data_IF_434766647661
#
_entry.id   IF_434766647661
#
_cell.length_a   1.000
_cell.length_b   1.000
_cell.length_c   1.000
_cell.angle_alpha   90.00
_cell.angle_beta   90.00
_cell.angle_gamma   90.00
#
_symmetry.space_group_name_H-M   'P 1'
#
loop_
_entity.id
_entity.type
_entity.pdbx_description
1 polymer ?
#
# COMPACT_ATOMS: atom_id res chain seq x y z
N UNK A 1 -3.58 10.37 63.13
CA UNK A 1 -2.68 8.96 62.50
C UNK A 1 -3.21 8.71 61.03
N UNK A 2 -2.98 9.58 60.03
CA UNK A 2 -3.53 9.29 58.53
C UNK A 2 -3.02 8.38 57.82
N UNK A 3 -4.07 7.20 57.29
CA UNK A 3 -3.85 6.18 57.11
C UNK A 3 -3.37 6.31 55.16
N UNK A 4 -2.23 5.98 54.46
CA UNK A 4 -1.58 6.28 53.52
C UNK A 4 -2.55 5.11 53.02
N UNK A 5 -3.65 5.23 52.07
CA UNK A 5 -4.20 4.76 50.98
C UNK A 5 -3.21 3.99 50.09
N UNK A 6 -2.70 3.09 50.07
CA UNK A 6 -1.30 2.55 48.78
C UNK A 6 -2.55 2.57 47.56
N UNK A 7 -1.84 3.27 46.59
CA UNK A 7 -2.36 3.21 45.26
C UNK A 7 -1.86 1.73 45.07
N UNK A 8 -2.98 1.06 43.74
CA UNK A 8 -2.54 -0.23 43.29
C UNK A 8 -1.66 -0.30 42.42
N UNK A 9 -0.38 -0.76 42.69
CA UNK A 9 0.68 -0.82 41.65
C UNK A 9 0.01 -1.18 40.25
N UNK A 10 0.29 -0.50 39.24
CA UNK A 10 -0.36 -0.68 37.69
C UNK A 10 0.45 -2.16 37.34
N UNK A 11 -0.21 -3.14 36.86
CA UNK A 11 0.29 -4.01 36.70
C UNK A 11 1.08 -4.38 36.01
N UNK A 12 2.11 -5.07 35.93
CA UNK A 12 3.56 -4.89 35.30
C UNK A 12 2.81 -5.36 33.79
N UNK A 13 2.99 -4.55 32.72
CA UNK A 13 3.06 -5.26 31.46
C UNK A 13 3.80 -6.33 31.16
N UNK A 14 3.00 -7.71 30.29
CA UNK A 14 4.14 -8.87 29.87
C UNK A 14 4.82 -8.29 28.67
N UNK A 15 5.73 -9.42 28.68
CA UNK A 15 6.75 -8.96 27.29
C UNK A 15 6.23 -9.02 26.19
N UNK A 16 5.25 -9.52 25.63
CA UNK A 16 4.44 -9.28 24.38
C UNK A 16 3.40 -8.06 24.27
N UNK A 17 3.27 -7.51 25.24
CA UNK A 17 2.38 -6.28 25.67
C UNK A 17 3.92 -5.22 25.39
N UNK A 18 4.31 -5.31 26.20
CA UNK A 18 5.34 -4.30 25.92
C UNK A 18 6.56 -4.17 24.60
N UNK A 19 6.42 -5.46 23.80
CA UNK A 19 6.37 -5.43 22.34
C UNK A 19 5.49 -4.64 21.03
N UNK A 20 4.47 -4.99 21.51
CA UNK A 20 2.86 -4.03 20.72
C UNK A 20 3.32 -2.65 20.80
N UNK A 21 3.71 -1.91 22.29
CA UNK A 21 3.94 -1.15 22.65
C UNK A 21 5.08 -0.45 21.74
N UNK A 22 6.08 -0.66 21.67
CA UNK A 22 7.24 -0.27 21.50
C UNK A 22 6.99 -0.23 19.75
N UNK A 23 6.49 -1.32 18.97
CA UNK A 23 5.69 -1.06 17.44
C UNK A 23 4.73 -0.15 17.21
N UNK A 24 4.29 0.34 18.02
CA UNK A 24 3.17 1.40 18.01
C UNK A 24 4.02 3.17 17.89
N UNK A 25 4.83 2.77 19.27
CA UNK A 25 5.94 4.11 19.20
C UNK A 25 6.00 4.50 18.49
N UNK A 26 7.28 3.26 17.70
CA UNK A 26 8.24 3.21 16.57
C UNK A 26 7.57 3.60 15.11
N UNK A 27 6.09 2.98 15.15
CA UNK A 27 6.14 3.39 14.07
C UNK A 27 5.52 4.90 13.83
N UNK A 28 5.05 5.83 14.53
CA UNK A 28 4.90 7.32 15.10
C UNK A 28 6.68 7.80 14.64
N UNK A 29 7.85 7.32 15.47
CA UNK A 29 8.37 8.36 14.84
C UNK A 29 9.29 7.94 13.45
N UNK A 30 8.81 6.77 13.28
CA UNK A 30 9.80 6.49 12.14
C UNK A 30 8.62 7.31 10.99
N UNK A 31 7.05 7.45 10.68
CA UNK A 31 6.72 8.15 10.20
C UNK A 31 6.82 9.89 10.20
N UNK A 32 7.40 10.54 11.24
CA UNK A 32 7.21 11.99 11.41
C UNK A 32 8.49 11.99 10.67
N UNK A 33 9.85 11.27 10.91
CA UNK A 33 11.42 11.51 10.97
C UNK A 33 11.81 10.72 9.50
N UNK A 34 11.27 9.93 9.02
CA UNK A 34 12.01 8.54 8.53
C UNK A 34 12.97 7.89 9.21
N UNK A 35 13.41 6.74 8.37
CA UNK A 35 14.17 5.62 9.40
C UNK A 35 15.43 6.39 9.72
N UNK A 36 16.48 7.12 9.11
CA UNK A 36 17.79 7.83 9.30
C UNK A 36 17.44 8.39 10.38
N UNK A 37 17.22 9.63 10.44
CA UNK A 37 17.00 10.66 12.05
C UNK A 37 16.61 10.07 12.80
N UNK A 38 15.60 8.46 12.52
CA UNK A 38 15.29 8.30 14.08
C UNK A 38 16.02 7.37 14.81
N UNK A 39 15.98 7.04 16.35
CA UNK A 39 16.94 6.92 16.75
C UNK A 39 16.35 5.63 17.84
N UNK A 40 16.76 4.54 18.34
CA UNK A 40 16.49 3.74 19.50
C UNK A 40 16.46 4.81 21.03
N UNK A 41 17.03 5.64 20.97
CA UNK A 41 17.04 6.74 22.51
C UNK A 41 15.72 7.22 22.61
N UNK A 42 15.51 7.62 21.24
CA UNK A 42 13.61 8.89 21.20
C UNK A 42 12.77 7.51 20.98
N UNK A 43 12.58 6.43 20.23
CA UNK A 43 11.54 5.42 20.79
C UNK A 43 11.53 5.22 22.13
N UNK A 44 12.74 4.41 22.67
CA UNK A 44 12.72 4.11 24.33
C UNK A 44 12.39 5.09 24.99
N UNK A 45 12.69 6.10 24.88
CA UNK A 45 11.88 7.51 26.15
C UNK A 45 10.35 7.96 25.64
N UNK A 46 9.90 7.41 23.89
CA UNK A 46 8.45 8.00 24.09
C UNK A 46 7.70 6.30 24.56
N UNK A 47 7.98 5.25 24.25
CA UNK A 47 7.89 4.17 25.03
C UNK A 47 7.88 4.20 26.36
N UNK A 48 8.66 4.87 27.52
CA UNK A 48 8.71 5.00 28.23
C UNK A 48 9.32 3.90 28.92
N UNK A 49 10.63 3.55 28.24
CA UNK A 49 11.43 2.49 28.27
C UNK A 49 13.29 2.48 28.53
N UNK A 50 13.77 1.91 28.81
CA UNK A 50 15.64 1.88 28.73
C UNK A 50 15.95 1.49 27.37
N UNK A 51 16.48 2.07 26.83
CA UNK A 51 17.46 1.49 25.66
C UNK A 51 17.84 0.38 25.84
N UNK A 52 17.94 -0.57 26.69
CA UNK A 52 18.06 -2.04 26.68
C UNK A 52 17.05 -2.78 26.33
N UNK A 53 15.71 -2.55 26.61
CA UNK A 53 14.52 -2.87 26.18
C UNK A 53 14.14 -2.81 25.02
N UNK A 54 14.32 -2.11 24.65
CA UNK A 54 13.99 -2.12 22.95
C UNK A 54 15.45 -3.01 21.71
N UNK A 55 16.46 -2.92 22.57
CA UNK A 55 17.54 -3.97 21.66
C UNK A 55 17.44 -5.11 22.14
N UNK A 56 16.79 -5.86 23.69
CA UNK A 56 16.06 -7.23 23.76
C UNK A 56 15.18 -7.66 22.87
N UNK A 57 14.52 -6.78 22.91
CA UNK A 57 13.39 -7.61 21.70
C UNK A 57 13.10 -7.16 20.22
N UNK A 58 14.08 -6.41 19.94
CA UNK A 58 14.27 -6.12 18.63
C UNK A 58 15.77 -6.20 17.49
N UNK A 59 16.76 -6.20 18.88
CA UNK A 59 18.10 -6.35 18.20
C UNK A 59 18.39 -4.49 18.03
N UNK A 60 17.85 -3.92 17.79
CA UNK A 60 18.25 -1.84 17.25
C UNK A 60 17.04 -1.60 16.42
N UNK A 61 17.70 -0.44 15.95
CA UNK A 61 17.03 0.40 14.86
C UNK A 61 16.30 -0.37 13.49
N UNK A 62 16.58 -1.12 13.04
CA UNK A 62 17.00 -1.82 11.84
C UNK A 62 15.90 -2.62 12.36
N UNK A 63 15.95 -3.72 12.99
CA UNK A 63 14.88 -4.89 13.87
C UNK A 63 13.57 -4.16 13.72
N UNK A 64 13.49 -3.39 14.56
CA UNK A 64 11.88 -2.52 14.90
C UNK A 64 11.54 -1.96 13.65
N UNK A 65 12.32 -1.17 12.93
CA UNK A 65 12.06 -0.81 11.71
C UNK A 65 11.53 -2.10 10.75
N UNK A 66 12.02 -3.04 10.61
CA UNK A 66 11.39 -4.15 9.62
C UNK A 66 10.49 -4.78 9.81
N UNK A 67 10.26 -4.85 11.05
CA UNK A 67 8.67 -5.42 12.12
C UNK A 67 7.51 -4.12 11.59
N UNK A 68 8.00 -2.90 11.79
CA UNK A 68 6.85 -2.06 11.53
C UNK A 68 6.41 -2.36 10.10
N UNK A 69 7.31 -1.90 9.41
CA UNK A 69 7.22 -2.02 7.67
C UNK A 69 6.55 -3.69 7.25
N UNK A 70 7.15 -4.75 7.66
CA UNK A 70 6.64 -5.43 7.53
C UNK A 70 4.74 -5.40 8.26
N UNK A 71 4.79 -4.99 9.05
CA UNK A 71 3.26 -4.82 9.61
C UNK A 71 2.54 -4.62 8.51
N UNK A 72 2.80 -2.66 7.91
CA UNK A 72 1.90 -2.17 7.50
C UNK A 72 2.14 -2.65 5.96
N UNK A 73 2.68 -3.64 5.13
CA UNK A 73 2.83 -4.05 4.36
C UNK A 73 1.54 -5.52 4.16
N UNK A 74 1.94 -6.43 5.08
CA UNK A 74 0.84 -7.35 5.58
C UNK A 74 -0.45 -6.70 5.59
N UNK A 75 -0.56 -5.76 6.19
CA UNK A 75 -2.08 -5.15 6.67
C UNK A 75 -2.42 -4.31 5.77
N UNK A 76 -1.83 -3.87 4.54
CA UNK A 76 -2.40 -3.18 3.02
C UNK A 76 -2.41 -4.22 2.24
N UNK A 77 -1.66 -5.53 2.17
CA UNK A 77 -1.90 -6.71 1.44
C UNK A 77 -3.13 -7.57 1.39
N UNK A 78 -3.13 -7.61 2.64
CA UNK A 78 -4.39 -8.45 3.15
C UNK A 78 -5.49 -7.62 2.92
N UNK A 79 -5.92 -6.60 2.78
CA UNK A 79 -6.71 -5.27 2.47
C UNK A 79 -7.12 -5.93 0.84
N UNK A 80 -5.70 -5.65 -0.03
CA UNK A 80 -6.03 -5.15 -1.29
C UNK A 80 -6.69 -6.66 -1.64
N UNK A 81 -5.98 -7.96 -1.25
CA UNK A 81 -6.14 -9.38 -1.60
C UNK A 81 -7.89 -9.36 -1.25
N UNK A 82 -8.31 -9.13 -0.19
CA UNK A 82 -9.48 -9.50 0.26
C UNK A 82 -10.65 -8.77 -0.41
N UNK A 83 -10.20 -7.18 -1.01
CA UNK A 83 -10.92 -7.05 -2.07
C UNK A 83 -11.01 -7.03 -3.35
N UNK A 84 -9.83 -7.53 -4.05
CA UNK A 84 -10.34 -8.33 -5.09
C UNK A 84 -10.42 -9.68 -5.25
N UNK A 85 -10.54 -10.40 -4.30
CA UNK A 85 -11.12 -12.17 -3.83
C UNK A 85 -12.63 -11.90 -3.92
N UNK A 86 -13.39 -10.87 -4.30
CA UNK A 86 -14.65 -10.93 -3.71
C UNK A 86 -15.26 -10.83 -5.08
N UNK A 87 -15.78 -12.47 -5.88
CA UNK A 87 -16.52 -12.48 -6.95
C UNK A 87 -17.42 -11.36 -6.71
N UNK A 88 -18.09 -10.05 -8.17
CA UNK A 88 -18.85 -9.33 -8.68
C UNK A 88 -18.50 -8.53 -9.82
N UNK A 89 -19.22 -7.95 -10.22
CA UNK A 89 -19.24 -7.09 -11.32
C UNK A 89 -17.84 -6.36 -11.12
N UNK A 90 -16.94 -6.57 -12.66
CA UNK A 90 -15.59 -6.30 -12.74
C UNK A 90 -15.30 -4.45 -12.02
N UNK A 91 -16.26 -3.94 -12.36
CA UNK A 91 -16.51 -2.26 -12.56
C UNK A 91 -16.49 -2.41 -10.80
N UNK A 92 -16.92 -3.06 -9.88
CA UNK A 92 -17.36 -3.39 -8.60
C UNK A 92 -15.98 -3.49 -7.82
N UNK A 93 -15.09 -4.41 -8.42
CA UNK A 93 -14.24 -5.14 -8.09
C UNK A 93 -12.73 -4.11 -8.16
N UNK A 94 -12.59 -2.80 -9.30
CA UNK A 94 -11.92 -1.76 -9.18
C UNK A 94 -12.15 -0.69 -8.08
N UNK A 95 -13.80 -0.46 -8.19
CA UNK A 95 -14.34 0.23 -6.99
C UNK A 95 -13.73 0.31 -5.66
N UNK A 96 -13.99 -1.02 -5.25
CA UNK A 96 -13.76 -1.39 -3.52
C UNK A 96 -12.33 -1.75 -3.69
N UNK A 97 -11.20 -1.80 -4.51
CA UNK A 97 -9.70 -1.99 -4.18
C UNK A 97 -9.41 -0.46 -4.47
N UNK A 98 -10.09 0.34 -5.18
CA UNK A 98 -9.48 1.79 -4.95
C UNK A 98 -10.22 2.16 -3.71
N UNK A 99 -11.09 2.14 -3.06
CA UNK A 99 -12.00 2.49 -1.38
C UNK A 99 -11.04 1.63 -0.50
N UNK A 100 -10.10 0.33 -0.53
CA UNK A 100 -9.91 -0.41 0.13
C UNK A 100 -8.40 0.45 0.45
N UNK A 101 -7.50 0.89 -0.52
CA UNK A 101 -6.37 1.74 -0.52
C UNK A 101 -6.51 2.91 0.32
N UNK A 102 -7.54 3.71 -0.42
CA UNK A 102 -7.47 5.40 0.28
C UNK A 102 -7.74 4.83 1.65
N UNK A 103 -9.07 3.65 1.67
CA UNK A 103 -9.18 3.65 3.36
C UNK A 103 -8.33 3.27 3.85
N UNK A 104 -7.59 2.48 3.79
CA UNK A 104 -6.15 2.12 4.61
C UNK A 104 -5.27 3.97 4.81
N UNK A 105 -4.99 4.51 3.79
CA UNK A 105 -4.40 5.67 3.85
C UNK A 105 -4.99 6.41 4.55
N UNK A 106 -6.18 6.44 4.88
CA UNK A 106 -6.95 7.36 5.75
C UNK A 106 -7.05 6.75 7.38
N UNK A 107 -7.35 5.50 7.46
CA UNK A 107 -7.05 5.26 8.96
C UNK A 107 -5.46 4.82 9.35
N UNK A 108 -4.66 4.81 8.56
CA UNK A 108 -3.43 4.35 9.01
C UNK A 108 -2.25 5.35 8.36
N UNK A 109 -2.45 6.60 8.35
CA UNK A 109 -1.40 7.35 7.73
C UNK A 109 -0.30 6.95 7.98
N UNK A 110 0.25 6.63 9.29
CA UNK A 110 1.53 6.89 9.78
C UNK A 110 2.51 5.25 9.12
N UNK A 111 1.56 4.64 9.33
CA UNK A 111 1.89 3.32 8.54
C UNK A 111 2.45 3.36 6.33
N UNK A 112 1.67 3.89 6.25
CA UNK A 112 1.10 4.39 4.29
C UNK A 112 2.55 5.12 4.29
N UNK A 113 2.44 6.25 4.85
CA UNK A 113 3.70 7.56 4.90
C UNK A 113 5.31 6.70 4.77
N UNK A 114 5.75 5.67 6.02
CA UNK A 114 6.83 4.89 5.94
C UNK A 114 6.83 4.08 5.05
N UNK A 115 5.58 3.56 4.24
CA UNK A 115 5.70 2.36 3.32
C UNK A 115 6.35 2.78 1.80
N UNK A 116 5.99 4.40 1.42
CA UNK A 116 5.93 5.17 0.67
C UNK A 116 7.15 6.29 0.53
N UNK A 117 7.48 6.69 1.64
CA UNK A 117 8.80 7.30 1.72
C UNK A 117 10.04 6.69 1.57
N UNK A 118 9.84 5.55 2.07
CA UNK A 118 11.28 4.43 2.20
C UNK A 118 11.56 3.21 1.04
N UNK A 119 10.08 3.38 0.19
CA UNK A 119 9.66 2.50 -0.94
C UNK A 119 8.70 3.09 -1.64
N UNK A 120 9.66 4.39 -2.46
CA UNK A 120 8.58 5.07 -3.52
C UNK A 120 8.07 4.37 -4.42
N UNK A 121 7.13 4.09 -5.21
CA UNK A 121 6.32 3.85 -5.71
C UNK A 121 7.20 3.69 -7.46
N UNK A 122 7.79 5.01 -8.15
CA UNK A 122 8.98 5.30 -8.67
C UNK A 122 10.19 4.25 -9.26
N UNK A 123 10.70 3.98 -7.61
CA UNK A 123 11.75 3.19 -7.65
C UNK A 123 11.68 1.37 -7.97
N UNK A 124 10.59 1.10 -7.61
CA UNK A 124 10.56 -0.37 -8.24
C UNK A 124 11.46 -0.83 -7.59
N UNK A 125 11.45 -0.97 -6.00
CA UNK A 125 12.61 -1.77 -4.83
C UNK A 125 12.00 -1.37 -3.93
N UNK A 126 11.81 -2.65 -2.92
CA UNK A 126 11.57 -2.37 -1.35
C UNK A 126 10.45 -3.28 -1.12
N UNK A 127 9.68 -3.31 0.22
CA UNK A 127 8.50 -3.99 0.04
C UNK A 127 7.43 -4.02 -0.38
N UNK A 128 7.04 -2.32 -0.62
CA UNK A 128 5.91 -2.15 -0.86
C UNK A 128 5.85 -2.08 -1.73
N UNK A 129 7.16 -1.85 -3.10
CA UNK A 129 7.02 -1.89 -4.54
C UNK A 129 6.84 -4.04 -4.57
N UNK A 130 7.55 -4.42 -3.51
CA UNK A 130 7.20 -5.94 -4.01
C UNK A 130 5.59 -6.29 -3.82
N UNK A 131 5.41 -5.85 -2.71
CA UNK A 131 3.38 -6.35 -2.27
C UNK A 131 2.47 -5.56 -3.60
N UNK A 132 2.98 -4.50 -4.29
CA UNK A 132 2.48 -4.05 -5.46
C UNK A 132 2.57 -5.02 -6.86
N UNK A 133 3.51 -5.27 -6.76
CA UNK A 133 3.99 -6.55 -7.68
C UNK A 133 3.08 -7.63 -7.90
N UNK A 134 3.21 -8.06 -6.78
CA UNK A 134 1.76 -9.21 -6.11
C UNK A 134 0.45 -8.87 -6.29
N UNK A 135 0.45 -7.53 -6.18
CA UNK A 135 -1.05 -6.91 -6.21
C UNK A 135 -1.05 -6.97 -8.40
N UNK A 136 -0.51 -6.35 -8.47
CA UNK A 136 -0.36 -6.26 -9.93
C UNK A 136 -0.44 -8.13 -10.47
N UNK A 137 0.12 -8.85 -10.51
CA UNK A 137 0.13 -10.58 -10.32
C UNK A 137 -1.59 -10.52 -10.25
N UNK A 138 -2.25 -10.84 -9.03
CA UNK A 138 -3.52 -10.65 -8.94
C UNK A 138 -4.21 -9.99 -10.19
N UNK A 139 -4.11 -9.04 -10.62
CA UNK A 139 -5.21 -8.32 -11.38
C UNK A 139 -4.68 -8.96 -12.88
N UNK A 140 -3.39 -9.16 -12.90
CA UNK A 140 -3.20 -9.23 -14.71
C UNK A 140 -4.41 -11.18 -14.64
N UNK A 141 -4.15 -11.67 -13.73
CA UNK A 141 -4.84 -13.09 -13.79
C UNK A 141 -6.55 -13.06 -14.05
N UNK A 142 -6.73 -12.09 -13.60
CA UNK A 142 -8.07 -11.51 -13.28
C UNK A 142 -8.45 -10.89 -14.96
N UNK A 143 -7.76 -10.29 -15.13
CA UNK A 143 -7.78 -9.40 -16.86
C UNK A 143 -7.56 -10.49 -17.88
N UNK A 144 -6.59 -10.99 -17.44
CA UNK A 144 -6.44 -12.10 -18.34
C UNK A 144 -7.72 -12.93 -19.02
N UNK A 145 -8.15 -13.80 -18.41
CA UNK A 145 -9.98 -13.97 -18.06
C UNK A 145 -10.70 -13.29 -19.37
N UNK A 146 -10.90 -11.98 -18.24
CA UNK A 146 -11.70 -11.55 -18.79
C UNK A 146 -11.35 -10.87 -20.46
N UNK A 147 -10.16 -10.69 -20.46
CA UNK A 147 -9.65 -10.43 -21.97
C UNK A 147 -10.25 -11.46 -23.03
N UNK A 148 -9.84 -12.82 -22.72
CA UNK A 148 -10.17 -13.90 -23.65
C UNK A 148 -11.75 -14.11 -23.55
N UNK A 149 -12.51 -13.79 -22.91
CA UNK A 149 -14.17 -13.23 -22.90
C UNK A 149 -14.67 -12.35 -24.00
N UNK A 150 -13.99 -11.28 -23.97
CA UNK A 150 -13.90 -10.44 -25.05
C UNK A 150 -12.98 -10.32 -26.34
N UNK A 151 -12.38 -10.80 -26.62
CA UNK A 151 -11.99 -11.30 -28.07
C UNK A 151 -10.87 -10.30 -28.07
N UNK A 152 -10.28 -9.74 -26.65
CA UNK A 152 -8.95 -8.93 -26.73
C UNK A 152 -7.86 -9.83 -26.58
N UNK A 153 -6.64 -9.36 -26.47
CA UNK A 153 -5.10 -10.38 -26.18
C UNK A 153 -4.90 -10.32 -25.00
N UNK A 154 -4.70 -11.76 -24.33
CA UNK A 154 -4.71 -12.32 -22.79
C UNK A 154 -3.40 -11.41 -22.74
N UNK A 155 -1.90 -11.91 -23.69
CA UNK A 155 -0.58 -10.94 -23.05
C UNK A 155 -0.75 -9.63 -22.63
N UNK A 156 -1.55 -9.20 -22.65
CA UNK A 156 -1.51 -7.42 -23.16
C UNK A 156 -1.77 -7.59 -21.51
N UNK A 157 -2.27 -8.32 -20.97
CA UNK A 157 -3.21 -7.98 -19.40
C UNK A 157 -2.16 -7.27 -18.38
N UNK A 158 -0.93 -7.96 -18.42
CA UNK A 158 0.02 -7.71 -17.86
C UNK A 158 0.24 -5.68 -17.91
N UNK A 159 0.25 -5.58 -19.17
CA UNK A 159 0.08 -4.02 -19.07
C UNK A 159 -0.56 -3.08 -18.88
N UNK A 160 -2.16 -4.08 -18.65
CA UNK A 160 -2.92 -3.03 -18.04
C UNK A 160 -3.30 -3.37 -16.56
N UNK A 161 -2.56 -4.37 -16.19
CA UNK A 161 -2.26 -4.74 -14.70
C UNK A 161 -1.21 -3.63 -14.43
N UNK A 162 -0.20 -3.14 -14.30
CA UNK A 162 0.37 -2.54 -14.76
C UNK A 162 0.23 -0.93 -13.80
N UNK A 163 -0.98 -0.66 -15.44
CA UNK A 163 -1.54 0.47 -15.58
C UNK A 163 -2.61 0.86 -14.36
N UNK A 164 -3.33 0.12 -14.17
CA UNK A 164 -4.20 0.15 -13.02
C UNK A 164 -3.70 0.06 -11.59
N UNK A 165 -3.04 -0.83 -11.16
CA UNK A 165 -2.22 -0.67 -9.77
C UNK A 165 -0.97 0.45 -9.80
N UNK A 166 -0.26 1.12 -10.71
CA UNK A 166 0.31 1.92 -10.71
C UNK A 166 -0.65 3.36 -10.93
N UNK A 167 -1.82 3.67 -11.34
CA UNK A 167 -2.52 4.58 -10.92
C UNK A 167 -3.43 4.81 -9.82
N UNK A 168 -4.07 3.63 -9.21
CA UNK A 168 -4.26 3.61 -8.04
C UNK A 168 -3.18 3.68 -6.51
N UNK A 169 -2.28 3.11 -6.56
CA UNK A 169 -1.30 3.63 -5.88
C UNK A 169 -0.76 4.98 -6.01
N UNK A 170 -0.24 5.44 -7.26
CA UNK A 170 0.38 7.07 -7.00
C UNK A 170 -0.42 7.65 -6.87
N UNK A 171 -2.20 7.48 -7.26
CA UNK A 171 -3.25 8.12 -6.45
C UNK A 171 -3.44 8.53 -5.00
N UNK A 172 -3.33 7.14 -4.59
CA UNK A 172 -3.03 7.24 -3.28
C UNK A 172 -1.82 7.94 -2.39
N UNK A 173 -0.82 7.69 -2.95
CA UNK A 173 0.41 8.61 -2.53
C UNK A 173 0.18 10.20 -2.82
N UNK A 174 -0.45 10.35 -3.75
CA UNK A 174 -0.87 11.96 -3.69
C UNK A 174 -1.99 12.57 -2.71
N UNK A 175 -2.80 11.43 -2.32
CA UNK A 175 -4.12 11.95 -1.87
C UNK A 175 -3.28 11.70 -0.20
N UNK A 176 -2.74 11.41 0.46
CA UNK A 176 -1.61 11.35 1.31
C UNK A 176 -1.77 12.45 1.83
N UNK A 177 -1.26 13.40 1.10
CA UNK A 177 -0.85 14.92 1.57
C UNK A 177 -2.03 15.31 1.35
N UNK A 178 -2.86 15.19 0.05
CA UNK A 178 -3.73 16.14 -0.42
C UNK A 178 -4.97 16.33 -0.01
N UNK A 179 -5.52 15.38 0.79
CA UNK A 179 -6.34 15.08 1.87
C UNK A 179 -8.07 15.29 1.01
N UNK A 180 -8.40 15.94 -0.07
CA UNK A 180 -9.07 16.73 -0.95
C UNK A 180 -8.95 16.47 -2.31
N UNK A 181 -9.85 15.90 -3.01
CA UNK A 181 -10.90 15.95 -2.37
C UNK A 181 -11.54 14.49 -1.59
N UNK A 182 -12.71 14.26 -0.67
CA UNK A 182 -12.88 13.22 -0.17
C UNK A 182 -12.83 11.70 -1.08
N UNK A 183 -12.24 11.01 0.14
CA UNK A 183 -11.53 9.27 -0.54
C UNK A 183 -13.06 9.02 -1.42
N UNK A 184 -14.00 9.39 -1.40
CA UNK A 184 -14.77 8.45 -2.18
C UNK A 184 -15.39 8.86 -3.32
N UNK A 185 -15.05 10.46 -3.19
CA UNK A 185 -14.93 10.90 -4.90
C UNK A 185 -13.55 10.67 -5.54
N UNK A 186 -12.68 10.69 -4.75
CA UNK A 186 -11.38 9.82 -5.50
C UNK A 186 -11.71 8.69 -6.14
N UNK A 187 -12.02 7.41 -5.39
CA UNK A 187 -12.72 6.40 -5.89
C UNK A 187 -12.90 6.45 -6.79
N UNK A 188 -14.18 7.27 -7.05
CA UNK A 188 -15.43 7.27 -7.86
C UNK A 188 -14.47 8.06 -9.68
N UNK A 189 -14.13 8.80 -9.56
CA UNK A 189 -13.32 9.17 -10.88
C UNK A 189 -12.18 7.94 -10.74
N UNK A 190 -11.15 7.46 -9.73
CA UNK A 190 -10.50 6.15 -10.79
C UNK A 190 -11.29 5.20 -11.35
N UNK A 191 -12.34 4.88 -10.65
CA UNK A 191 -13.09 3.64 -11.46
C UNK A 191 -13.29 4.39 -12.33
N UNK A 192 -13.93 5.60 -12.76
CA UNK A 192 -14.94 5.49 -13.59
C UNK A 192 -13.87 6.04 -15.00
N UNK A 193 -12.30 6.43 -14.35
CA UNK A 193 -11.33 6.26 -15.98
C UNK A 193 -11.13 4.58 -15.84
N UNK A 194 -10.62 4.05 -14.95
CA UNK A 194 -9.69 2.62 -14.98
C UNK A 194 -11.10 2.07 -15.99
N UNK A 195 -12.72 1.79 -15.43
CA UNK A 195 -13.58 1.25 -16.09
C UNK A 195 -14.00 1.67 -17.42
N UNK A 196 -13.97 2.46 -17.72
CA UNK A 196 -14.59 3.48 -19.30
C UNK A 196 -12.91 3.11 -20.26
N UNK A 197 -11.87 3.27 -19.37
CA UNK A 197 -10.71 2.85 -20.74
C UNK A 197 -10.93 1.23 -20.76
N UNK A 198 -10.77 0.52 -19.39
CA UNK A 198 -11.02 -0.92 -20.33
C UNK A 198 -11.83 -1.38 -20.74
N UNK A 199 -13.41 -0.57 -20.79
CA UNK A 199 -14.77 -1.32 -21.48
C UNK A 199 -14.44 -0.54 -23.05
N UNK A 200 -13.53 0.40 -23.13
CA UNK A 200 -13.38 0.82 -24.48
C UNK A 200 -11.79 0.90 -25.14
N UNK A 201 -11.27 0.02 -25.04
CA UNK A 201 -10.14 -0.53 -25.59
C UNK A 201 -10.53 -1.40 -27.03
N UNK A 202 -9.31 -0.72 -27.84
CA UNK A 202 -9.11 -0.92 -29.33
C UNK A 202 -8.55 -2.54 -28.93
N UNK A 203 -8.97 -3.52 -29.75
CA UNK A 203 -8.24 -4.93 -30.03
C UNK A 203 -6.47 -4.65 -30.66
N UNK A 204 -6.69 -3.67 -31.23
CA UNK A 204 -4.62 -3.19 -31.73
C UNK A 204 -4.90 -1.60 -31.91
N UNK A 205 -4.66 -1.27 -30.39
CA UNK A 205 -4.65 0.11 -30.37
C UNK A 205 -3.66 0.54 -31.34
N UNK A 206 -3.60 1.92 -31.89
CA UNK A 206 -2.54 2.53 -32.84
C UNK A 206 -2.05 3.81 -32.30
N UNK A 207 -0.65 4.07 -32.52
CA UNK A 207 -0.39 5.66 -32.52
C UNK A 207 -0.77 6.36 -33.33
N UNK A 208 -1.08 7.84 -33.19
CA UNK A 208 -1.35 8.49 -34.01
C UNK A 208 0.07 9.53 -34.49
N UNK A 209 0.22 8.99 -35.77
CA UNK A 209 1.28 9.70 -36.70
C UNK A 209 1.48 11.00 -36.60
N UNK A 210 2.23 11.98 -37.34
CA UNK A 210 1.71 13.34 -37.57
C UNK A 210 1.29 13.79 -39.16
N UNK A 211 1.38 12.58 -39.75
CA UNK A 211 0.83 12.47 -40.86
C UNK A 211 -0.83 12.02 -41.46
N UNK A 212 -1.07 11.20 -40.06
CA UNK A 212 -2.30 10.70 -39.78
C UNK A 212 -2.53 9.10 -40.44
N UNK A 213 -1.32 8.53 -40.64
CA UNK A 213 -1.06 7.21 -41.00
C UNK A 213 -0.60 6.65 -39.79
N UNK A 214 -1.73 5.67 -39.58
CA UNK A 214 -1.62 4.59 -38.37
C UNK A 214 -0.42 3.63 -39.08
N UNK A 215 0.31 3.39 -37.80
CA UNK A 215 1.45 2.65 -38.03
C UNK A 215 0.90 1.54 -37.15
N UNK A 216 1.32 0.32 -37.68
CA UNK A 216 0.61 -0.82 -37.33
C UNK A 216 1.96 -1.49 -36.43
N UNK A 217 1.85 -2.20 -35.55
CA UNK A 217 2.26 -2.88 -34.10
C UNK A 217 3.64 -3.94 -34.76
N UNK A 218 5.13 -3.45 -34.62
CA UNK A 218 5.90 -4.09 -35.59
C UNK A 218 5.98 -6.10 -35.15
N UNK A 219 5.71 -6.51 -36.30
CA UNK A 219 5.66 -8.00 -35.72
C UNK A 219 7.38 -8.13 -34.91
N UNK A 220 7.37 -8.64 -33.62
CA UNK A 220 8.50 -9.07 -32.89
C UNK A 220 8.81 -10.17 -33.79
N UNK A 221 9.90 -10.49 -34.39
CA UNK A 221 10.99 -11.36 -35.24
C UNK A 221 11.38 -11.96 -33.98
N UNK A 222 11.15 -13.59 -34.36
CA UNK A 222 11.53 -14.59 -33.32
C UNK A 222 13.17 -14.62 -33.14
#
# INVERSE_FOLDING_TARGET
MARRTRQPARPRMTGRERREQLVVVARSVFAEKGFEPASVEEIAARAEVSKPVVYEHFGGKEGIYAVVVDREVQELSDRLTAALSVKDHPKRVVERTALALLDYVEQNEDGFRILVRDSPVAQATGPFSSMLGDIAGTVEALLATQFEEHDLDPDTATLYAQMLVGMIAFTGQWWLEAKIPDRTVVAAHLTNLGWNGLRGMERAPRLLTPDGAATAPGKSQS
#
